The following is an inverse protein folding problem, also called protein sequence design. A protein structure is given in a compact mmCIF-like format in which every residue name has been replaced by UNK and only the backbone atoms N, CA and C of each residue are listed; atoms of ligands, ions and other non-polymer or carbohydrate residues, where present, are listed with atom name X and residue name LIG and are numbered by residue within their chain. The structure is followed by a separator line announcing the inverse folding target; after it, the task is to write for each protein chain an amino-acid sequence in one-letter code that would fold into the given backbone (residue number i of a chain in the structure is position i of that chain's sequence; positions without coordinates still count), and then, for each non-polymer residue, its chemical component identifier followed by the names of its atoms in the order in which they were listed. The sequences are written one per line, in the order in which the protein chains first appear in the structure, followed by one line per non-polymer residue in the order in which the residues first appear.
data_IF_151808158503
#
_entry.id   IF_151808158503
#
_cell.length_a   1.000
_cell.length_b   1.000
_cell.length_c   1.000
_cell.angle_alpha   90.00
_cell.angle_beta   90.00
_cell.angle_gamma   90.00
#
_symmetry.space_group_name_H-M   'P 1'
#
loop_
_entity.id
_entity.type
_entity.pdbx_description
1 polymer ?
#
# COMPACT_ATOMS: atom_id res chain seq x y z
N UNK A 1 -8.67 -23.98 -0.78
CA UNK A 1 -9.60 -23.03 -1.02
C UNK A 1 -9.33 -22.31 -1.96
N UNK A 2 -9.82 -22.46 -2.74
CA UNK A 2 -9.68 -21.85 -4.35
C UNK A 2 -10.45 -20.36 -4.26
N UNK A 3 -9.69 -19.24 -3.21
CA UNK A 3 -10.58 -18.07 -3.75
C UNK A 3 -9.52 -17.66 -4.80
N UNK A 4 -10.88 -16.97 -5.61
CA UNK A 4 -10.27 -16.09 -7.42
C UNK A 4 -9.80 -14.96 -6.43
N UNK A 5 -8.26 -14.84 -6.48
CA UNK A 5 -7.29 -13.38 -5.78
C UNK A 5 -7.85 -12.74 -7.04
N UNK A 6 -8.81 -11.59 -7.04
CA UNK A 6 -8.35 -10.58 -7.54
C UNK A 6 -7.18 -10.10 -7.72
N UNK A 7 -6.97 -8.98 -8.86
CA UNK A 7 -5.64 -8.19 -9.05
C UNK A 7 -5.18 -7.80 -7.67
N UNK A 8 -6.74 -6.92 -7.09
CA UNK A 8 -6.40 -5.73 -5.80
C UNK A 8 -5.60 -6.84 -4.85
N UNK A 9 -6.33 -7.93 -4.51
CA UNK A 9 -5.95 -8.97 -3.46
C UNK A 9 -4.43 -9.30 -3.98
N UNK A 10 -4.29 -9.52 -5.24
CA UNK A 10 -2.68 -9.88 -5.81
C UNK A 10 -1.85 -8.60 -4.54
N UNK A 11 -2.23 -7.73 -4.96
CA UNK A 11 -1.38 -6.04 -4.92
C UNK A 11 -1.36 -5.86 -3.66
N UNK A 12 -2.41 -6.08 -2.78
CA UNK A 12 -2.65 -5.69 -0.92
C UNK A 12 -1.46 -7.06 -0.23
N UNK A 13 -1.82 -8.27 -0.93
CA UNK A 13 -0.70 -9.14 -0.52
C UNK A 13 0.81 -8.29 -0.23
N UNK A 14 1.35 -8.29 -1.80
CA UNK A 14 2.70 -8.19 -1.99
C UNK A 14 2.81 -6.83 -1.23
N UNK A 15 1.94 -5.52 -1.29
CA UNK A 15 2.19 -4.49 -0.33
C UNK A 15 2.21 -4.75 1.25
N UNK A 16 1.96 -5.67 1.84
CA UNK A 16 1.84 -6.29 2.92
C UNK A 16 3.12 -7.29 3.19
N UNK A 17 3.35 -7.81 2.56
CA UNK A 17 4.82 -8.69 2.61
C UNK A 17 5.78 -7.82 2.53
N UNK A 18 6.18 -6.51 1.30
CA UNK A 18 6.80 -5.85 1.01
C UNK A 18 7.69 -5.02 2.52
N UNK A 19 5.69 -4.20 3.21
CA UNK A 19 5.84 -3.37 4.49
C UNK A 19 6.24 -4.23 5.65
N UNK A 20 6.05 -5.20 5.58
CA UNK A 20 6.53 -6.36 6.54
C UNK A 20 5.17 -6.29 8.33
N UNK A 21 3.90 -6.12 7.29
CA UNK A 21 2.94 -5.58 7.85
C UNK A 21 1.53 -6.47 7.25
N UNK A 22 1.42 -7.85 7.51
CA UNK A 22 0.34 -8.88 6.96
C UNK A 22 -1.00 -8.50 7.59
N UNK A 23 -0.85 -8.13 9.03
CA UNK A 23 -1.42 -7.56 10.00
C UNK A 23 -2.80 -6.61 9.77
N UNK A 24 -2.10 -5.63 8.58
CA UNK A 24 -2.97 -5.02 8.18
C UNK A 24 -3.42 -5.33 6.79
N UNK A 25 -3.32 -6.60 6.16
CA UNK A 25 -4.21 -6.94 4.69
C UNK A 25 -4.99 -6.44 4.43
N UNK A 26 -6.62 -6.54 5.31
CA UNK A 26 -7.40 -5.81 5.24
C UNK A 26 -7.50 -4.31 4.84
N UNK A 27 -6.77 -3.50 5.29
CA UNK A 27 -6.62 -2.02 5.28
C UNK A 27 -6.10 -2.22 3.65
N UNK A 28 -4.91 -2.67 3.08
CA UNK A 28 -4.10 -2.80 2.33
C UNK A 28 -5.08 -3.05 0.72
N UNK A 29 -6.19 -4.28 1.33
CA UNK A 29 -7.33 -4.33 -0.10
C UNK A 29 -8.18 -3.43 0.21
N UNK A 30 -8.70 -2.22 0.95
CA UNK A 30 -9.24 -1.77 0.67
C UNK A 30 -8.62 -0.23 0.15
N UNK A 31 -7.39 0.13 0.54
CA UNK A 31 -6.60 0.71 -1.07
C UNK A 31 -6.38 0.42 -2.19
N UNK A 32 -6.23 -0.67 -2.40
CA UNK A 32 -6.09 -1.34 -3.97
C UNK A 32 -7.36 -1.25 -4.52
N UNK A 33 -8.78 -1.60 -3.88
CA UNK A 33 -9.64 -1.36 -4.20
C UNK A 33 -10.05 0.25 -4.80
N UNK A 34 -9.65 1.36 -4.33
CA UNK A 34 -10.19 2.74 -3.98
C UNK A 34 -8.84 3.05 -5.07
N UNK A 35 -7.53 3.16 -5.18
CA UNK A 35 -6.15 4.14 -5.92
C UNK A 35 -5.98 2.97 -6.81
N UNK A 36 -5.51 3.37 -8.05
CA UNK A 36 -5.03 3.18 -9.36
C UNK A 36 -3.58 2.18 -8.36
N UNK A 37 -3.56 1.52 -8.86
CA UNK A 37 -2.52 0.19 -8.84
C UNK A 37 -0.68 0.70 -9.25
N UNK A 38 -0.44 1.40 -10.09
CA UNK A 38 0.39 2.78 -10.10
C UNK A 38 0.62 3.66 -9.10
N UNK A 39 -0.43 4.10 -8.85
CA UNK A 39 0.03 5.22 -7.83
C UNK A 39 0.61 4.47 -6.64
N UNK A 40 -0.16 3.60 -6.06
CA UNK A 40 0.28 2.42 -4.84
C UNK A 40 1.63 1.64 -5.02
N UNK A 41 2.11 1.69 -5.97
CA UNK A 41 3.53 0.94 -6.18
C UNK A 41 4.25 1.81 -6.71
N UNK A 42 4.07 3.14 -6.57
CA UNK A 42 5.42 4.41 -6.63
C UNK A 42 5.12 4.93 -4.86
N UNK A 43 4.30 4.52 -4.49
CA UNK A 43 4.10 4.90 -3.02
C UNK A 43 5.14 4.28 -2.46
N UNK A 44 4.32 2.62 -2.68
CA UNK A 44 5.77 1.34 -2.49
C UNK A 44 6.97 1.62 -2.18
N UNK A 45 7.39 1.58 -3.46
CA UNK A 45 8.78 1.95 -3.92
C UNK A 45 9.52 3.24 -3.10
N UNK A 46 8.72 4.17 -2.56
CA UNK A 46 9.55 5.06 -1.85
C UNK A 46 9.46 4.87 -0.70
N UNK A 47 8.43 4.22 -0.11
CA UNK A 47 8.67 3.47 1.65
C UNK A 47 9.66 2.24 1.12
N UNK A 48 9.53 1.56 0.53
CA UNK A 48 10.55 0.54 0.52
C UNK A 48 12.11 0.85 0.71
N UNK A 49 12.41 2.03 -0.03
CA UNK A 49 13.37 2.34 -0.73
C UNK A 49 13.71 3.36 0.80
N UNK A 50 12.73 3.64 1.19
CA UNK A 50 13.58 4.67 2.77
C UNK A 50 14.14 3.74 3.79
N UNK A 51 15.36 4.20 4.04
CA UNK A 51 16.02 3.63 5.17
C UNK A 51 15.38 3.69 6.49
N UNK A 52 15.36 2.31 7.21
CA UNK A 52 14.25 2.23 8.85
C UNK A 52 14.62 3.13 9.28
N UNK A 53 15.42 3.20 10.09
CA UNK A 53 15.93 4.68 10.89
C UNK A 53 15.39 5.70 10.37
N UNK A 54 15.23 6.15 9.19
CA UNK A 54 14.22 7.42 8.94
C UNK A 54 12.57 7.09 9.20
N UNK A 55 12.07 6.22 9.47
CA UNK A 55 11.06 5.88 9.73
C UNK A 55 11.00 5.73 11.37
N UNK A 56 9.46 7.14 11.60
CA UNK A 56 9.51 7.13 12.93
C UNK A 56 8.65 5.79 13.26
N UNK A 57 8.07 5.19 13.15
CA UNK A 57 6.35 4.70 13.20
C UNK A 57 6.89 2.89 12.35
N UNK A 58 6.33 2.79 11.55
CA UNK A 58 6.36 1.40 10.60
C UNK A 58 5.96 1.82 9.37
N UNK A 59 6.78 1.09 8.27
CA UNK A 59 6.66 1.32 7.14
C UNK A 59 5.00 1.17 6.35
N UNK A 60 4.46 -0.19 7.06
CA UNK A 60 2.67 0.20 6.50
C UNK A 60 2.39 1.56 7.69
N UNK A 61 2.35 2.34 8.32
CA UNK A 61 2.38 3.59 8.55
C UNK A 61 2.82 4.88 7.91
N UNK A 62 3.94 4.27 7.39
CA UNK A 62 4.05 5.45 6.58
C UNK A 62 3.53 5.26 4.93
N UNK A 63 3.55 4.03 4.60
CA UNK A 63 2.78 4.18 3.48
C UNK A 63 1.76 4.94 3.22
N UNK A 64 0.72 4.17 4.59
CA UNK A 64 -0.53 4.85 4.42
C UNK A 64 -1.23 6.44 4.25
N UNK A 65 0.03 6.19 5.55
CA UNK A 65 -0.03 8.36 5.85
C UNK A 65 0.54 9.21 3.58
N UNK A 66 1.21 8.61 3.26
CA UNK A 66 1.67 9.20 1.62
C UNK A 66 0.57 8.55 0.68
N UNK A 67 0.25 7.80 1.17
CA UNK A 67 -1.13 7.12 0.24
C UNK A 67 -2.58 8.23 0.46
N UNK A 68 -2.60 8.91 1.56
CA UNK A 68 -3.74 9.69 1.84
C UNK A 68 -3.25 11.07 1.46
N UNK A 69 -2.05 11.60 1.69
CA UNK A 69 -1.47 12.82 1.71
C UNK A 69 -1.58 13.21 0.19
N UNK A 70 -1.38 12.28 -0.85
CA UNK A 70 -1.34 12.16 -2.34
C UNK A 70 -2.63 11.81 -2.84
N UNK A 71 -3.15 11.11 -2.33
CA UNK A 71 -4.48 10.65 -2.93
C UNK A 71 -5.54 11.96 -3.35
N UNK A 72 -5.55 13.18 -2.09
CA UNK A 72 -6.20 14.15 -2.20
C UNK A 72 -5.52 15.31 -3.09
N UNK A 73 -4.61 15.27 -3.67
CA UNK A 73 -3.79 16.32 -4.82
C UNK A 73 -4.42 15.35 -6.34
N UNK A 74 -4.58 14.73 -6.83
CA UNK A 74 -4.07 14.16 -8.33
C UNK A 74 -5.03 13.23 -8.69
N UNK A 75 -6.43 13.12 -8.25
CA UNK A 75 -7.50 12.34 -8.47
C UNK A 75 -6.62 11.09 -9.18
N UNK A 76 -6.23 10.32 -7.78
CA UNK A 76 -5.99 8.67 -8.18
C UNK A 76 -6.71 7.53 -7.76
N UNK A 77 -8.42 8.00 -7.88
CA UNK A 77 -9.01 7.06 -7.06
C UNK A 77 -9.68 6.24 -8.87
N UNK A 78 -9.43 4.86 -8.56
CA UNK A 78 -9.94 3.84 -9.67
C UNK A 78 -11.39 3.92 -9.89
#
# INVERSE_FOLDING_TARGET
MNKIETKEVRLAIEIAEKLNDLKSLAQFIGMCQKYKESFLKDILKKVVETPQHKIRKTRGALFTYLVRLHADKDNYRS
#
